data_IF_881915195940
#
_entry.id   IF_881915195940
#
_cell.length_a   1.000
_cell.length_b   1.000
_cell.length_c   1.000
_cell.angle_alpha   90.00
_cell.angle_beta   90.00
_cell.angle_gamma   90.00
#
_symmetry.space_group_name_H-M   'P 1'
#
loop_
_entity.id
_entity.type
_entity.pdbx_description
1 polymer ?
#
# COMPACT_ATOMS: atom_id res chain seq x y z
N UNK A 1 -49.02 -38.19 -13.62
CA UNK A 1 -48.20 -38.56 -15.62
C UNK A 1 -47.16 -37.56 -15.64
N UNK A 2 -46.32 -37.58 -15.48
CA UNK A 2 -44.93 -37.06 -15.89
C UNK A 2 -44.80 -36.79 -17.41
N UNK A 3 -43.82 -35.90 -18.12
CA UNK A 3 -43.62 -34.54 -18.07
C UNK A 3 -43.52 -33.93 -19.34
N UNK A 4 -42.84 -32.45 -19.45
CA UNK A 4 -41.80 -32.31 -20.38
C UNK A 4 -41.61 -30.91 -20.02
N UNK A 5 -40.20 -30.76 -19.82
CA UNK A 5 -38.88 -29.87 -19.93
C UNK A 5 -39.18 -28.87 -20.70
N UNK A 6 -38.60 -27.64 -20.04
CA UNK A 6 -36.82 -27.29 -19.61
C UNK A 6 -36.41 -25.93 -21.03
N UNK A 7 -36.37 -25.12 -20.24
CA UNK A 7 -35.43 -24.14 -20.91
C UNK A 7 -35.55 -22.44 -19.89
N UNK A 8 -34.45 -23.12 -18.97
CA UNK A 8 -33.11 -22.58 -19.01
C UNK A 8 -33.02 -21.03 -19.71
N UNK A 9 -32.42 -19.98 -18.92
CA UNK A 9 -31.70 -19.02 -19.49
C UNK A 9 -31.23 -18.32 -17.89
N UNK A 10 -29.90 -19.05 -17.80
CA UNK A 10 -28.82 -18.69 -17.14
C UNK A 10 -28.92 -16.86 -17.39
N UNK A 11 -28.97 -16.02 -16.22
CA UNK A 11 -28.33 -14.92 -16.53
C UNK A 11 -27.46 -14.75 -14.92
N UNK A 12 -26.00 -15.06 -15.55
CA UNK A 12 -24.64 -15.21 -14.44
C UNK A 12 -24.46 -13.76 -14.37
N UNK A 13 -25.16 -13.31 -13.14
CA UNK A 13 -24.54 -12.30 -12.72
C UNK A 13 -23.31 -12.53 -12.19
N UNK A 14 -22.04 -12.26 -13.15
CA UNK A 14 -20.76 -11.90 -13.21
C UNK A 14 -20.29 -10.55 -12.87
N UNK A 15 -20.77 -10.08 -11.65
CA UNK A 15 -20.52 -9.12 -10.69
C UNK A 15 -20.01 -9.24 -9.36
N UNK A 16 -18.45 -9.61 -9.81
CA UNK A 16 -17.18 -9.40 -8.65
C UNK A 16 -16.28 -8.88 -9.54
N UNK A 17 -16.22 -7.50 -9.11
CA UNK A 17 -15.21 -5.74 -9.30
C UNK A 17 -15.12 -5.60 -8.31
N UNK A 18 -13.54 -6.02 -7.85
CA UNK A 18 -12.56 -5.85 -7.18
C UNK A 18 -13.28 -5.37 -5.10
N UNK A 19 -13.08 -6.80 -4.92
CA UNK A 19 -13.01 -6.36 -3.20
C UNK A 19 -11.74 -4.89 -2.95
N UNK A 20 -11.82 -3.78 -2.43
CA UNK A 20 -10.93 -2.99 -1.36
C UNK A 20 -10.33 -4.03 -0.09
N UNK A 21 -9.65 -4.98 -0.44
CA UNK A 21 -9.18 -5.86 0.41
C UNK A 21 -9.46 -5.47 1.18
N UNK A 22 -10.14 -6.30 2.50
CA UNK A 22 -10.18 -5.82 3.81
C UNK A 22 -9.16 -5.79 4.34
N UNK A 23 -8.08 -6.57 4.29
CA UNK A 23 -7.07 -7.03 4.62
C UNK A 23 -5.86 -5.72 3.51
N UNK A 24 -4.82 -5.65 4.32
CA UNK A 24 -3.36 -5.13 3.50
C UNK A 24 -2.74 -6.22 3.13
N UNK A 25 -2.42 -7.06 2.69
CA UNK A 25 -1.21 -8.26 2.53
C UNK A 25 -1.13 -7.64 1.37
N UNK A 26 -1.65 -6.99 0.10
CA UNK A 26 -1.42 -7.23 -1.04
C UNK A 26 0.24 -6.16 -1.25
N UNK A 27 0.57 -5.08 0.16
CA UNK A 27 1.67 -5.07 0.28
C UNK A 27 2.90 -5.36 0.97
N UNK A 28 2.76 -6.72 1.27
CA UNK A 28 3.77 -7.89 1.74
C UNK A 28 4.73 -8.39 0.67
N UNK A 29 6.07 -8.27 1.04
CA UNK A 29 7.17 -8.32 0.17
C UNK A 29 8.25 -7.72 0.70
N UNK A 30 9.25 -8.06 -0.30
CA UNK A 30 10.78 -7.27 -0.39
C UNK A 30 10.36 -6.02 -2.23
N UNK A 31 10.10 -4.73 -2.31
CA UNK A 31 10.25 -3.72 -3.39
C UNK A 31 11.56 -3.21 -3.87
N UNK A 32 11.55 -3.02 -5.08
CA UNK A 32 12.60 -2.05 -4.96
C UNK A 32 12.33 -1.29 -5.95
N UNK A 33 12.88 -0.47 -6.18
CA UNK A 33 12.73 1.36 -6.87
C UNK A 33 13.93 1.15 -7.67
N UNK A 34 13.41 1.87 -8.84
CA UNK A 34 14.93 1.72 -9.80
C UNK A 34 14.53 3.49 -11.11
N UNK A 35 15.36 4.02 -11.12
CA UNK A 35 14.62 5.46 -11.77
C UNK A 35 14.39 4.69 -13.19
N UNK A 36 14.46 3.18 -13.76
CA UNK A 36 14.53 3.33 -15.64
C UNK A 36 14.28 1.44 -14.99
N UNK A 37 13.69 1.50 -15.75
CA UNK A 37 13.09 -0.41 -16.04
C UNK A 37 14.61 -1.07 -16.18
N UNK A 38 14.61 -1.86 -15.52
CA UNK A 38 15.76 -3.30 -15.59
C UNK A 38 17.54 -1.82 -15.24
N UNK A 39 17.24 -0.96 -14.42
CA UNK A 39 18.37 0.14 -14.22
C UNK A 39 19.27 -0.06 -12.90
N UNK A 40 19.61 0.51 -12.35
CA UNK A 40 19.82 0.11 -10.82
C UNK A 40 18.98 0.07 -10.15
N UNK A 41 19.16 -0.60 -8.10
CA UNK A 41 18.33 -0.33 -7.86
C UNK A 41 18.79 0.92 -7.04
N UNK A 42 17.93 1.78 -7.06
CA UNK A 42 17.98 3.30 -6.13
C UNK A 42 17.61 3.47 -4.54
N UNK A 43 16.52 2.32 -4.64
CA UNK A 43 15.33 1.92 -2.82
C UNK A 43 15.20 1.00 -2.91
N UNK A 44 15.16 0.38 -1.55
CA UNK A 44 14.93 -0.64 -1.06
C UNK A 44 13.30 -0.63 0.27
N UNK A 45 12.71 -1.60 -0.13
CA UNK A 45 11.16 -1.74 0.72
C UNK A 45 10.92 -2.55 1.33
N UNK A 46 11.01 -3.29 2.32
CA UNK A 46 10.71 -4.50 3.22
C UNK A 46 9.40 -4.19 4.24
N UNK A 47 8.32 -5.00 3.71
CA UNK A 47 7.28 -5.16 4.74
C UNK A 47 7.23 -6.49 4.62
N UNK A 48 7.07 -6.98 6.26
CA UNK A 48 6.76 -8.37 6.26
C UNK A 48 6.03 -8.10 7.49
N UNK A 49 5.66 -9.37 8.14
CA UNK A 49 4.69 -9.61 9.74
C UNK A 49 6.20 -8.67 10.75
N UNK A 50 5.40 -8.40 11.39
CA UNK A 50 6.27 -8.02 12.41
C UNK A 50 6.37 -9.49 13.66
N UNK A 51 7.42 -8.99 14.35
CA UNK A 51 7.38 -10.17 15.26
C UNK A 51 7.38 -10.18 16.71
N UNK A 52 7.05 -8.62 16.85
CA UNK A 52 6.89 -8.19 18.36
C UNK A 52 5.28 -7.52 18.34
N UNK A 53 4.99 -6.77 17.24
CA UNK A 53 3.78 -6.42 17.08
C UNK A 53 2.34 -7.67 16.41
N UNK A 54 2.11 -8.51 16.76
CA UNK A 54 1.41 -8.92 16.13
C UNK A 54 0.25 -8.51 15.69
N UNK A 55 -0.40 -9.39 14.11
CA UNK A 55 -1.66 -8.99 13.50
C UNK A 55 -0.77 -7.88 12.81
N UNK A 56 0.35 -7.08 12.59
CA UNK A 56 1.15 -5.99 11.74
C UNK A 56 2.05 -6.29 10.88
N UNK A 57 2.00 -5.41 9.36
CA UNK A 57 2.97 -5.53 8.66
C UNK A 57 3.89 -4.52 9.05
N UNK A 58 5.14 -4.48 9.10
CA UNK A 58 5.83 -2.91 8.99
C UNK A 58 7.33 -3.40 8.68
N UNK A 59 8.25 -2.44 8.14
CA UNK A 59 9.21 -2.23 7.69
C UNK A 59 9.40 -0.63 7.25
N UNK A 60 11.06 -0.63 6.47
CA UNK A 60 11.33 0.55 6.33
C UNK A 60 11.98 0.62 4.38
N UNK A 61 11.30 2.18 3.61
CA UNK A 61 11.94 1.78 2.79
C UNK A 61 13.39 2.72 2.81
N UNK A 62 14.83 2.58 2.12
CA UNK A 62 16.04 3.25 2.23
C UNK A 62 16.31 3.18 0.79
N UNK A 63 17.63 4.07 1.02
CA UNK A 63 18.33 4.55 -0.24
C UNK A 63 19.07 3.39 -0.50
N UNK A 64 19.54 2.32 -1.61
CA UNK A 64 20.51 1.45 -1.95
C UNK A 64 21.73 2.65 -1.85
N UNK A 65 22.07 3.73 -2.42
CA UNK A 65 23.34 4.28 -2.14
C UNK A 65 24.25 4.77 -1.16
N UNK A 66 23.58 4.11 -0.09
CA UNK A 66 24.64 3.62 1.58
C UNK A 66 25.14 5.04 1.96
N UNK A 67 25.04 6.62 2.17
CA UNK A 67 26.08 6.87 3.05
C UNK A 67 24.43 7.82 3.74
N UNK A 68 24.75 7.87 5.09
CA UNK A 68 24.08 9.08 5.72
C UNK A 68 23.75 10.69 5.78
N UNK A 69 22.55 11.68 5.83
CA UNK A 69 21.51 11.21 6.26
C UNK A 69 20.38 10.77 5.01
N UNK A 70 20.36 9.36 4.52
CA UNK A 70 19.25 8.96 3.49
C UNK A 70 17.88 8.86 4.55
N UNK A 71 17.14 9.34 3.11
CA UNK A 71 15.83 9.87 3.55
C UNK A 71 15.28 8.34 4.16
N UNK A 72 14.76 8.13 5.22
CA UNK A 72 14.48 6.74 5.57
C UNK A 72 12.82 7.34 6.30
N UNK A 73 12.16 5.93 5.63
CA UNK A 73 10.36 6.31 5.57
C UNK A 73 10.52 4.96 6.20
N UNK A 74 9.82 5.11 7.59
CA UNK A 74 9.09 3.64 8.37
C UNK A 74 7.65 3.75 8.47
N UNK A 75 7.20 2.47 7.99
CA UNK A 75 5.84 1.89 7.41
C UNK A 75 5.37 0.92 8.75
N UNK A 76 4.20 0.91 9.29
CA UNK A 76 3.64 -0.28 9.93
C UNK A 76 2.22 -0.16 9.45
N UNK A 77 1.46 -1.09 8.92
CA UNK A 77 -0.03 -1.33 8.90
C UNK A 77 -0.51 -2.49 9.45
N UNK A 78 -1.08 -2.33 10.07
CA UNK A 78 -2.73 -3.07 10.71
C UNK A 78 -2.61 -3.84 9.79
N UNK A 79 -2.98 -5.44 9.87
CA UNK A 79 -3.49 -6.62 8.55
C UNK A 79 -4.66 -6.58 8.18
N UNK A 80 -5.58 -5.61 8.88
CA UNK A 80 -7.01 -5.34 8.76
C UNK A 80 -6.79 -4.29 7.50
N UNK A 81 -5.78 -3.69 7.54
CA UNK A 81 -5.42 -2.71 6.66
C UNK A 81 -6.33 -0.89 7.42
N UNK A 82 -6.87 -1.77 9.21
CA UNK A 82 -7.37 0.01 9.35
C UNK A 82 -6.58 0.80 9.49
N UNK A 83 -5.47 0.68 10.35
CA UNK A 83 -4.62 1.88 10.56
C UNK A 83 -2.86 1.95 9.40
N UNK A 84 -2.80 2.67 9.51
CA UNK A 84 -1.59 2.80 8.70
C UNK A 84 -0.33 4.15 9.64
N UNK A 85 0.69 3.37 10.26
CA UNK A 85 1.55 4.23 10.71
C UNK A 85 2.55 4.75 9.73
N UNK A 86 3.20 5.97 10.00
CA UNK A 86 3.91 6.80 8.77
C UNK A 86 5.12 7.04 9.67
N UNK A 87 6.05 7.00 9.50
CA UNK A 87 7.63 8.41 9.80
C UNK A 87 7.97 8.71 8.55
N UNK A 88 8.26 10.17 8.26
CA UNK A 88 8.56 10.49 7.05
C UNK A 88 10.12 10.93 7.73
N UNK A 89 10.94 11.25 6.64
CA UNK A 89 12.38 11.30 6.56
C UNK A 89 12.28 13.13 7.11
N UNK A 90 12.80 12.96 8.66
CA UNK A 90 13.88 13.89 9.21
C UNK A 90 14.83 14.50 8.97
N UNK A 91 15.41 15.64 8.71
CA UNK A 91 17.42 15.69 8.89
C UNK A 91 17.21 15.46 10.06
N UNK A 92 18.48 14.45 10.65
CA UNK A 92 19.30 13.87 11.47
C UNK A 92 18.17 13.13 12.41
N UNK A 93 18.20 12.16 11.57
CA UNK A 93 17.61 10.67 12.41
C UNK A 93 18.16 9.87 13.77
N UNK A 94 17.61 10.57 14.37
CA UNK A 94 18.18 10.07 16.22
C UNK A 94 17.44 8.80 16.40
N UNK A 95 17.46 7.31 15.88
CA UNK A 95 16.70 5.96 16.06
C UNK A 95 15.67 6.38 17.42
N UNK A 96 14.75 6.69 17.82
CA UNK A 96 14.22 6.69 18.70
C UNK A 96 13.23 5.70 18.61
N UNK A 97 12.87 5.16 19.78
CA UNK A 97 12.36 4.11 20.06
C UNK A 97 10.58 4.02 20.29
N UNK A 98 10.20 2.96 18.73
CA UNK A 98 8.78 2.05 18.58
C UNK A 98 7.27 2.96 18.52
N UNK A 99 7.31 3.95 18.25
CA UNK A 99 5.93 3.95 18.26
C UNK A 99 5.75 5.43 16.57
N UNK A 100 5.33 4.60 15.55
CA UNK A 100 5.29 5.66 14.42
C UNK A 100 4.25 6.85 14.55
N UNK A 101 4.97 8.38 14.35
CA UNK A 101 5.03 9.86 15.12
C UNK A 101 3.59 9.78 14.39
N UNK A 102 2.91 9.24 12.86
CA UNK A 102 1.82 9.62 12.44
C UNK A 102 0.85 8.60 12.21
N UNK A 103 -0.54 8.63 12.71
CA UNK A 103 -1.38 7.31 12.44
C UNK A 103 -2.76 7.73 11.19
N UNK A 104 -2.94 6.91 10.82
CA UNK A 104 -3.45 7.65 9.85
C UNK A 104 -5.00 6.17 9.20
N UNK A 105 -5.95 6.82 9.34
CA UNK A 105 -7.23 5.69 9.34
C UNK A 105 -7.73 5.47 7.65
N UNK A 106 -7.81 3.96 8.00
CA UNK A 106 -8.50 3.57 6.91
C UNK A 106 -9.39 4.49 6.32
N UNK A 107 -9.69 5.13 4.97
CA UNK A 107 -10.35 5.80 3.93
C UNK A 107 -11.03 4.56 3.17
N UNK A 108 -11.93 3.89 3.09
CA UNK A 108 -12.66 2.90 2.15
C UNK A 108 -13.35 3.76 0.95
N UNK A 109 -13.78 4.66 0.80
CA UNK A 109 -14.31 5.08 -0.21
C UNK A 109 -13.31 6.31 -0.87
N UNK A 110 -12.80 6.30 -0.24
CA UNK A 110 -11.45 7.10 -1.43
C UNK A 110 -10.35 5.88 -2.32
N UNK A 111 -10.17 5.13 -1.35
CA UNK A 111 -9.82 3.86 -2.35
C UNK A 111 -10.43 3.52 -2.95
N UNK A 112 -12.08 3.32 -3.02
CA UNK A 112 -12.87 2.72 -4.05
C UNK A 112 -12.80 3.67 -5.09
N UNK A 113 -12.94 5.08 -4.63
CA UNK A 113 -12.84 5.89 -6.09
C UNK A 113 -11.25 6.25 -7.10
N UNK A 114 -10.36 5.53 -6.16
CA UNK A 114 -9.60 5.65 -7.11
C UNK A 114 -9.17 4.11 -7.37
N UNK A 115 -9.85 3.22 -7.29
CA UNK A 115 -9.42 2.05 -8.03
C UNK A 115 -9.66 1.87 -9.59
N UNK A 116 -8.81 1.33 -10.13
CA UNK A 116 -9.25 1.79 -11.63
C UNK A 116 -8.51 0.53 -12.40
N UNK A 117 -9.69 -0.54 -12.92
CA UNK A 117 -9.18 -1.49 -13.52
C UNK A 117 -8.73 -2.82 -12.49
N UNK A 118 -7.96 -3.95 -12.76
CA UNK A 118 -7.12 -4.43 -12.07
C UNK A 118 -6.61 -3.80 -11.16
N UNK A 119 -6.40 -4.47 -9.70
CA UNK A 119 -5.50 -4.42 -9.00
C UNK A 119 -5.82 -4.06 -7.27
N UNK A 120 -5.37 -3.28 -6.57
CA UNK A 120 -5.45 -3.26 -5.25
C UNK A 120 -5.26 -1.83 -4.51
N UNK A 121 -6.10 -1.65 -3.70
CA UNK A 121 -5.94 -0.15 -3.38
C UNK A 121 -6.07 0.26 -1.93
N UNK A 122 -5.27 0.84 -1.13
CA UNK A 122 -5.87 1.61 0.18
C UNK A 122 -5.96 3.16 0.56
N UNK A 123 -6.83 3.79 0.81
CA UNK A 123 -6.62 5.10 1.33
C UNK A 123 -6.79 4.91 2.96
N UNK A 124 -5.42 6.60 3.27
CA UNK A 124 -5.53 6.34 4.54
C UNK A 124 -5.68 8.23 4.90
N UNK A 125 -6.06 8.39 6.20
CA UNK A 125 -6.21 10.28 6.06
C UNK A 125 -5.71 9.96 7.88
N UNK A 126 -5.11 11.61 8.24
CA UNK A 126 -5.23 11.70 9.89
C UNK A 126 -6.59 12.38 9.87
N UNK A 127 -6.89 12.44 11.24
CA UNK A 127 -8.38 13.05 11.07
C UNK A 127 -8.46 14.65 11.03
N UNK A 128 -9.44 14.72 10.12
CA UNK A 128 -9.55 16.23 9.58
C UNK A 128 -8.49 16.83 8.75
N UNK A 129 -7.61 15.52 8.19
CA UNK A 129 -7.03 16.20 7.00
C UNK A 129 -7.54 16.13 5.56
N UNK A 130 -6.94 16.92 4.51
CA UNK A 130 -7.76 16.99 3.55
C UNK A 130 -6.94 16.09 2.69
N UNK A 131 -5.38 16.00 2.41
CA UNK A 131 -4.98 15.03 2.04
C UNK A 131 -4.92 13.58 2.79
N UNK A 132 -4.70 12.41 1.82
CA UNK A 132 -4.57 10.90 1.63
C UNK A 132 -3.43 10.66 1.19
N UNK A 133 -2.78 9.28 2.21
CA UNK A 133 -1.84 8.49 1.94
C UNK A 133 -2.68 7.25 1.04
N UNK A 134 -2.06 7.27 -0.38
CA UNK A 134 -2.97 6.14 -1.12
C UNK A 134 -1.40 5.17 -1.28
N UNK A 135 -1.71 4.09 -0.83
CA UNK A 135 -1.43 2.66 -1.49
C UNK A 135 -1.99 1.86 -3.08
N UNK A 136 -0.75 1.99 -3.54
CA UNK A 136 -1.72 0.73 -5.02
C UNK A 136 -0.42 -0.45 -5.29
N UNK A 137 -1.06 -1.41 -5.58
CA UNK A 137 -0.28 -2.74 -6.32
C UNK A 137 -1.33 -2.93 -7.46
N UNK A 138 -0.67 -3.79 -8.22
CA UNK A 138 -0.99 -3.80 -9.41
C UNK A 138 0.33 -4.35 -10.48
N UNK A 139 0.28 -5.85 -10.77
CA UNK A 139 0.84 -6.09 -11.72
C UNK A 139 2.56 -6.08 -11.64
N UNK A 140 2.49 -6.63 -10.47
CA UNK A 140 4.18 -6.37 -9.27
C UNK A 140 4.54 -5.07 -8.73
N UNK A 141 3.95 -4.10 -8.89
CA UNK A 141 4.28 -2.85 -8.52
C UNK A 141 3.74 -2.04 -7.66
N UNK A 142 4.70 -1.49 -6.29
CA UNK A 142 3.43 -1.39 -5.26
C UNK A 142 4.01 0.26 -5.40
N UNK A 143 3.05 1.31 -5.22
CA UNK A 143 3.49 2.66 -4.97
C UNK A 143 2.36 3.57 -3.54
N UNK A 144 3.71 4.20 -2.77
CA UNK A 144 3.13 4.92 -2.08
C UNK A 144 2.67 5.96 -2.31
N UNK A 145 2.21 6.80 -2.24
CA UNK A 145 2.06 8.24 -2.86
C UNK A 145 1.14 9.08 -1.79
N UNK A 146 1.56 10.53 -1.32
CA UNK A 146 0.31 11.48 -0.53
C UNK A 146 -0.24 12.38 -1.63
N UNK A 147 -1.37 12.22 -1.70
CA UNK A 147 -2.90 12.74 -2.89
C UNK A 147 -2.88 13.96 -1.90
N UNK A 148 -2.70 15.22 -2.67
CA UNK A 148 -3.18 16.72 -2.05
C UNK A 148 -4.48 16.57 -2.19
N UNK A 149 -5.48 17.67 -1.67
CA UNK A 149 -6.59 17.61 -1.69
C UNK A 149 -7.39 18.31 -3.06
N UNK A 150 -6.52 18.85 -3.85
CA UNK A 150 -6.85 18.89 -5.76
C UNK A 150 -7.18 17.53 -6.34
N UNK A 151 -7.21 16.61 -5.52
CA UNK A 151 -6.36 15.37 -6.14
C UNK A 151 -5.16 14.26 -7.18
N UNK A 152 -4.42 15.52 -6.69
CA UNK A 152 -2.81 15.67 -7.57
C UNK A 152 -1.86 15.28 -6.17
N UNK A 153 -1.07 13.83 -6.97
CA UNK A 153 0.31 13.73 -6.32
C UNK A 153 1.11 14.83 -5.57
N UNK A 154 1.01 14.94 -4.63
CA UNK A 154 2.00 15.90 -3.95
C UNK A 154 2.82 15.13 -3.47
N UNK A 155 3.45 14.14 -3.25
CA UNK A 155 4.84 13.38 -2.92
C UNK A 155 4.45 12.14 -3.38
N UNK A 156 5.68 11.28 -3.97
CA UNK A 156 5.59 10.15 -4.03
C UNK A 156 6.68 9.31 -2.82
N UNK A 157 6.19 8.71 -1.82
CA UNK A 157 7.21 7.78 -1.19
C UNK A 157 7.95 6.88 -1.52
N UNK A 158 6.81 5.96 -1.98
CA UNK A 158 8.14 4.96 -2.86
C UNK A 158 7.19 4.40 -4.15
N UNK A 159 8.13 3.62 -4.97
CA UNK A 159 7.25 3.52 -6.16
C UNK A 159 8.30 2.08 -6.70
N UNK A 160 8.07 1.08 -6.87
CA UNK A 160 8.84 0.39 -7.07
C UNK A 160 8.06 -1.21 -7.31
N UNK A 161 9.17 -1.99 -8.15
CA UNK A 161 8.43 -3.30 -8.29
C UNK A 161 8.74 -4.84 -7.44
N UNK A 162 8.33 -6.06 -7.64
CA UNK A 162 8.64 -7.09 -6.51
C UNK A 162 10.07 -7.50 -7.11
N UNK A 163 10.78 -7.70 -5.73
CA UNK A 163 11.76 -8.13 -5.56
C UNK A 163 12.14 -9.39 -5.27
N UNK A 164 10.88 -10.47 -4.48
CA UNK A 164 10.67 -11.94 -4.32
C UNK A 164 11.45 -12.42 -2.94
N UNK A 165 10.71 -12.23 -1.88
CA UNK A 165 11.10 -11.92 -0.36
C UNK A 165 10.01 -12.12 0.40
N UNK A 166 8.94 -12.51 -0.56
CA UNK A 166 7.74 -12.59 0.43
C UNK A 166 7.22 -14.65 1.15
#
# INVERSE_FOLDING_TARGET
>A
MNPIRAALLLAVLHATPAMAADDIDFVRGCWVSRATPGGPIDAFLRLLPDREIKDTLSGHAMSATGDPPVPRLDLMFARDGSVLGLRRPIPNYQALDARLLSHYARVPQVGAALLSGDGQVAAYAQQGADDWIVVKAHDERLSIQRIGADGRVAETYFDGERDGCD
#
